data_IF_264642994714
#
_entry.id   IF_264642994714
#
_cell.length_a   1.000
_cell.length_b   1.000
_cell.length_c   1.000
_cell.angle_alpha   90.00
_cell.angle_beta   90.00
_cell.angle_gamma   90.00
#
_symmetry.space_group_name_H-M   'P 1'
#
loop_
_entity.id
_entity.type
_entity.pdbx_description
1 polymer ?
#
# COMPACT_ATOMS: atom_id res chain seq x y z
N UNK A 1 38.09 -5.33 -5.70
CA UNK A 1 36.53 -4.66 -5.34
C UNK A 1 36.60 -5.39 -4.18
N UNK A 2 36.61 -5.56 -2.76
CA UNK A 2 36.17 -6.23 -1.42
C UNK A 2 35.08 -6.63 -1.56
N UNK A 3 34.64 -8.43 -1.83
CA UNK A 3 33.61 -8.54 -1.53
C UNK A 3 32.54 -8.72 -0.09
N UNK A 4 31.78 -7.93 -1.07
CA UNK A 4 30.58 -7.56 0.79
C UNK A 4 30.04 -9.21 1.11
N UNK A 5 30.42 -9.19 2.64
CA UNK A 5 30.20 -10.41 3.46
C UNK A 5 28.82 -9.98 4.30
N UNK A 6 27.81 -10.05 3.80
CA UNK A 6 26.13 -9.50 4.48
C UNK A 6 26.12 -10.88 5.42
N UNK A 7 25.78 -10.07 6.85
CA UNK A 7 25.34 -11.03 7.48
C UNK A 7 23.64 -10.84 7.52
N UNK A 8 23.14 -10.43 6.97
CA UNK A 8 21.48 -10.43 6.52
C UNK A 8 21.63 -10.28 5.22
N UNK A 9 20.30 -10.71 4.61
CA UNK A 9 20.10 -10.58 3.01
C UNK A 9 18.51 -10.56 2.93
N UNK A 10 18.12 -9.10 2.64
CA UNK A 10 16.40 -9.09 2.26
C UNK A 10 16.17 -9.75 1.27
N UNK A 11 15.09 -10.00 0.75
CA UNK A 11 14.55 -10.78 -0.82
C UNK A 11 13.03 -9.90 -1.36
N UNK A 12 12.93 -9.34 -1.73
CA UNK A 12 11.39 -9.20 -2.21
C UNK A 12 11.43 -9.26 -3.58
N UNK A 13 10.90 -10.52 -3.93
CA UNK A 13 10.99 -10.67 -5.47
C UNK A 13 10.32 -11.93 -5.68
N UNK A 14 9.40 -12.22 -6.41
CA UNK A 14 8.34 -13.40 -6.74
C UNK A 14 9.25 -14.74 -7.37
N UNK A 15 10.25 -14.09 -8.23
CA UNK A 15 11.01 -15.60 -8.77
C UNK A 15 12.35 -15.72 -7.68
N UNK A 16 12.76 -15.82 -6.74
CA UNK A 16 13.39 -16.15 -5.69
C UNK A 16 13.14 -16.90 -4.66
N UNK A 17 13.57 -17.86 -4.35
CA UNK A 17 12.67 -19.14 -3.00
C UNK A 17 13.73 -20.28 -3.09
N UNK A 18 13.43 -21.51 -2.23
CA UNK A 18 14.70 -22.00 -1.41
C UNK A 18 15.45 -22.41 -2.61
N UNK A 19 15.74 -22.74 -3.81
CA UNK A 19 16.95 -23.36 -4.38
C UNK A 19 17.64 -22.43 -4.63
N UNK A 20 17.39 -20.77 -4.55
CA UNK A 20 18.35 -19.94 -5.08
C UNK A 20 18.72 -19.49 -3.42
N UNK A 21 17.84 -19.49 -2.60
CA UNK A 21 18.47 -19.01 -1.37
C UNK A 21 19.79 -20.12 -0.59
N UNK A 22 19.53 -21.35 -0.62
CA UNK A 22 20.65 -22.48 -0.55
C UNK A 22 21.36 -22.06 -1.42
N UNK A 23 21.87 -21.51 -2.65
CA UNK A 23 23.01 -21.11 -3.22
C UNK A 23 23.96 -20.13 -2.57
N UNK A 24 22.73 -18.58 -2.47
CA UNK A 24 23.37 -17.87 -1.66
C UNK A 24 23.85 -18.25 -0.05
N UNK A 25 23.38 -19.41 0.68
CA UNK A 25 23.81 -19.72 1.98
C UNK A 25 25.69 -20.67 1.79
N UNK A 26 25.07 -21.61 0.54
CA UNK A 26 26.51 -22.30 0.54
C UNK A 26 27.78 -21.46 0.53
N UNK A 27 27.62 -20.17 -0.24
CA UNK A 27 28.65 -19.36 -0.80
C UNK A 27 28.79 -18.50 0.26
N UNK A 28 28.32 -18.17 1.03
CA UNK A 28 27.85 -17.30 2.48
C UNK A 28 27.72 -18.01 3.40
N UNK A 29 28.08 -18.88 4.35
CA UNK A 29 27.59 -19.71 5.44
C UNK A 29 27.10 -19.12 6.67
N UNK A 30 27.41 -18.22 6.86
CA UNK A 30 26.62 -17.15 7.75
C UNK A 30 25.45 -16.15 7.86
N UNK A 31 25.43 -16.28 6.25
CA UNK A 31 24.41 -15.78 5.90
C UNK A 31 22.71 -15.93 6.46
N UNK A 32 22.15 -14.81 6.97
CA UNK A 32 20.78 -15.21 7.24
C UNK A 32 19.86 -14.32 6.18
N UNK A 33 18.45 -15.21 6.20
CA UNK A 33 18.26 -14.47 4.95
C UNK A 33 16.79 -13.70 5.71
N UNK A 34 16.18 -13.17 5.33
CA UNK A 34 14.59 -12.81 5.40
C UNK A 34 13.88 -12.45 4.24
N UNK A 35 12.88 -13.28 3.96
CA UNK A 35 12.06 -13.24 2.62
C UNK A 35 10.65 -12.60 3.14
N UNK A 36 10.49 -11.64 2.36
CA UNK A 36 9.10 -10.97 1.94
C UNK A 36 8.41 -11.39 0.74
N UNK A 37 7.21 -11.97 1.20
CA UNK A 37 6.40 -13.02 0.38
C UNK A 37 4.95 -12.65 0.81
N UNK A 38 3.95 -12.49 -0.30
CA UNK A 38 2.59 -12.07 -0.12
C UNK A 38 1.56 -13.46 -0.81
N UNK A 39 2.72 -14.24 -1.88
CA UNK A 39 1.79 -15.17 -2.74
C UNK A 39 1.17 -17.23 -1.55
N UNK A 40 2.32 -17.40 -1.05
CA UNK A 40 2.39 -18.58 -0.17
C UNK A 40 2.28 -19.47 -1.27
N UNK A 41 2.49 -19.79 -2.12
CA UNK A 41 2.95 -20.52 -3.35
C UNK A 41 4.24 -21.44 -3.75
N UNK A 42 5.44 -21.06 -3.16
CA UNK A 42 6.81 -21.43 -3.08
C UNK A 42 7.52 -21.75 -1.88
N UNK A 43 8.46 -22.74 -1.95
CA UNK A 43 8.88 -22.49 -0.75
C UNK A 43 10.58 -22.13 -0.74
N UNK A 44 10.53 -21.67 0.54
CA UNK A 44 11.85 -20.58 1.29
C UNK A 44 12.67 -21.43 2.25
N UNK A 45 13.92 -20.84 1.91
CA UNK A 45 15.36 -21.78 2.72
C UNK A 45 15.59 -20.16 3.84
N UNK A 46 14.47 -19.43 4.49
CA UNK A 46 14.67 -18.24 5.37
C UNK A 46 14.91 -18.71 7.55
N UNK A 47 15.22 -17.55 8.17
CA UNK A 47 15.59 -17.34 8.99
C UNK A 47 14.44 -16.47 9.07
N UNK A 48 13.96 -15.58 8.63
CA UNK A 48 12.57 -14.61 8.83
C UNK A 48 11.64 -14.83 7.54
N UNK A 49 10.60 -14.95 7.58
CA UNK A 49 9.23 -14.84 6.44
C UNK A 49 8.39 -13.62 6.90
N UNK A 50 8.02 -12.82 6.02
CA UNK A 50 7.13 -11.62 6.55
C UNK A 50 5.91 -11.87 4.97
N UNK A 51 5.01 -11.76 5.27
CA UNK A 51 3.84 -11.70 4.85
C UNK A 51 2.59 -10.42 5.65
N UNK A 52 2.74 -9.78 5.39
CA UNK A 52 1.88 -8.72 5.51
C UNK A 52 0.68 -8.14 5.18
N UNK A 53 0.28 -9.45 4.63
CA UNK A 53 -1.33 -9.69 4.00
C UNK A 53 -2.28 -9.76 5.15
N UNK A 54 -3.46 -9.06 5.27
CA UNK A 54 -4.48 -9.83 6.35
C UNK A 54 -4.72 -11.38 5.76
N UNK A 55 -5.50 -11.40 6.95
CA UNK A 55 -5.79 -12.85 7.22
C UNK A 55 -4.95 -13.49 7.08
N UNK A 56 -3.86 -13.74 6.54
CA UNK A 56 -2.94 -14.87 6.28
C UNK A 56 -2.54 -15.59 7.54
N UNK A 57 -2.53 -16.97 7.49
CA UNK A 57 -2.00 -17.81 8.92
C UNK A 57 -0.98 -18.64 8.79
N UNK A 58 -0.73 -19.50 9.49
CA UNK A 58 0.72 -19.92 10.15
C UNK A 58 0.31 -21.13 8.84
N UNK A 59 -0.50 -21.54 8.88
CA UNK A 59 -0.49 -22.83 8.03
C UNK A 59 -0.44 -22.88 6.67
N UNK A 60 -0.43 -21.55 6.06
CA UNK A 60 -0.25 -21.06 4.82
C UNK A 60 1.33 -21.36 4.20
N UNK A 61 2.15 -20.94 5.52
CA UNK A 61 3.34 -21.04 5.00
C UNK A 61 4.28 -22.47 6.16
N UNK A 62 3.54 -22.91 6.95
CA UNK A 62 3.84 -24.03 7.17
C UNK A 62 4.74 -25.44 6.46
N UNK A 63 4.38 -25.56 5.60
CA UNK A 63 4.99 -26.66 4.91
C UNK A 63 6.00 -26.09 3.80
N UNK A 64 6.29 -24.56 3.53
CA UNK A 64 6.91 -24.01 2.62
C UNK A 64 8.44 -23.12 3.44
N UNK A 65 8.57 -23.65 4.64
CA UNK A 65 9.54 -22.37 4.97
C UNK A 65 10.16 -23.63 6.30
N UNK A 66 11.26 -23.91 6.73
CA UNK A 66 12.34 -24.70 7.82
C UNK A 66 11.29 -24.17 8.55
N UNK A 67 11.54 -25.50 9.57
CA UNK A 67 10.59 -25.23 11.20
C UNK A 67 11.69 -24.45 12.10
N UNK A 68 12.37 -24.18 11.98
CA UNK A 68 13.44 -22.99 12.65
C UNK A 68 12.61 -21.43 12.19
N UNK A 69 12.41 -20.97 10.87
CA UNK A 69 11.56 -19.99 10.43
C UNK A 69 10.51 -19.41 11.20
N UNK A 70 11.38 -18.13 11.88
CA UNK A 70 10.18 -17.06 12.15
C UNK A 70 8.88 -16.45 11.29
N UNK A 71 7.91 -16.92 11.29
CA UNK A 71 6.85 -16.56 10.23
C UNK A 71 6.23 -14.77 11.30
N UNK A 72 6.42 -13.96 9.90
CA UNK A 72 5.76 -12.88 10.50
C UNK A 72 4.48 -12.58 9.81
N UNK A 73 3.59 -12.46 9.91
CA UNK A 73 2.26 -12.90 8.98
C UNK A 73 1.12 -11.99 9.85
N UNK A 74 0.25 -11.18 9.10
CA UNK A 74 -0.60 -10.72 9.11
C UNK A 74 -0.28 -8.63 9.11
N UNK A 75 -1.34 -7.86 9.05
CA UNK A 75 -1.45 -6.80 9.46
C UNK A 75 -0.51 -5.96 10.54
N UNK A 76 -0.06 -6.69 11.30
CA UNK A 76 0.70 -6.40 12.71
C UNK A 76 2.19 -6.09 12.42
N UNK A 77 2.49 -6.57 10.98
CA UNK A 77 3.91 -6.59 10.47
C UNK A 77 4.11 -5.59 9.29
N UNK A 78 2.97 -4.86 9.37
CA UNK A 78 3.51 -4.04 8.07
C UNK A 78 4.62 -2.82 7.79
N UNK A 79 5.01 -3.42 6.87
CA UNK A 79 6.45 -2.31 6.85
C UNK A 79 5.42 -0.89 6.27
N UNK A 80 5.65 0.18 7.21
CA UNK A 80 5.42 1.66 6.83
C UNK A 80 6.18 2.98 7.04
N UNK A 81 6.12 3.75 6.45
CA UNK A 81 6.82 5.07 6.72
C UNK A 81 6.85 5.83 7.76
N UNK A 82 7.89 6.00 8.85
CA UNK A 82 7.40 6.74 9.88
C UNK A 82 6.64 7.74 10.10
N UNK A 83 6.47 8.42 8.51
CA UNK A 83 5.90 9.83 8.29
C UNK A 83 4.19 9.36 8.97
N UNK A 84 3.64 8.46 8.93
CA UNK A 84 2.23 7.63 9.00
C UNK A 84 2.21 7.62 10.44
N UNK A 85 3.12 6.89 10.86
CA UNK A 85 3.19 7.14 12.51
C UNK A 85 2.95 8.21 13.53
N UNK A 86 3.92 9.63 12.67
CA UNK A 86 3.82 10.85 13.00
C UNK A 86 2.13 11.82 12.84
N UNK A 87 1.28 11.42 11.66
CA UNK A 87 0.52 12.22 11.57
C UNK A 87 -1.06 11.80 12.40
N UNK A 88 -0.60 9.96 12.71
CA UNK A 88 -2.03 9.36 13.11
C UNK A 88 -2.01 9.92 14.45
N UNK A 89 -2.07 10.09 15.48
CA UNK A 89 -2.76 11.06 16.60
C UNK A 89 -2.87 12.57 15.95
N UNK A 90 -2.41 12.92 14.84
CA UNK A 90 -2.92 14.39 15.04
C UNK A 90 -4.70 14.26 13.94
N UNK A 91 -4.19 12.89 12.98
CA UNK A 91 -5.60 12.03 12.51
C UNK A 91 -6.94 11.85 13.56
N UNK A 92 -6.70 11.47 14.31
CA UNK A 92 -7.37 10.61 14.81
C UNK A 92 -8.08 12.29 15.91
N UNK A 93 -7.24 12.77 16.61
CA UNK A 93 -7.77 13.76 17.43
C UNK A 93 -8.90 15.10 16.20
N UNK A 94 -8.31 14.92 15.26
CA UNK A 94 -9.35 16.16 14.23
C UNK A 94 -10.18 14.93 14.35
N UNK A 95 -10.96 13.93 13.58
CA UNK A 95 -12.07 12.96 13.44
C UNK A 95 -12.76 12.78 14.55
N UNK A 96 -12.74 13.36 15.88
CA UNK A 96 -13.58 13.24 16.89
C UNK A 96 -14.47 14.52 17.19
N UNK A 97 -14.48 15.53 15.75
CA UNK A 97 -15.30 16.48 15.55
C UNK A 97 -15.66 16.89 14.04
N UNK A 98 -15.40 15.77 13.07
CA UNK A 98 -15.99 15.95 11.85
C UNK A 98 -17.16 15.30 11.76
N UNK A 99 -18.22 15.92 11.22
CA UNK A 99 -19.40 15.41 11.10
C UNK A 99 -20.59 16.31 9.91
N UNK A 100 -20.55 15.70 8.96
CA UNK A 100 -20.18 15.18 8.43
C UNK A 100 -18.92 15.17 7.42
N UNK A 101 -18.38 13.95 6.97
CA UNK A 101 -17.84 13.92 5.87
C UNK A 101 -17.47 15.09 4.65
N UNK A 102 -16.26 15.68 5.27
CA UNK A 102 -16.29 16.98 3.72
C UNK A 102 -14.67 16.55 2.87
N UNK A 103 -13.93 15.93 2.91
CA UNK A 103 -12.84 15.66 2.56
C UNK A 103 -12.80 14.01 2.18
N UNK A 104 -13.08 14.28 0.97
CA UNK A 104 -12.64 12.95 0.63
C UNK A 104 -11.37 12.41 -0.62
N UNK A 105 -11.04 11.36 0.04
CA UNK A 105 -9.50 10.87 -0.53
C UNK A 105 -9.45 10.06 -1.88
N UNK A 106 -9.37 10.00 -2.82
CA UNK A 106 -8.90 9.07 -3.68
C UNK A 106 -8.22 8.69 -4.49
N UNK A 107 -7.58 7.04 -4.06
CA UNK A 107 -6.39 6.67 -4.42
C UNK A 107 -6.68 5.43 -5.02
N UNK A 108 -6.26 4.80 -5.79
CA UNK A 108 -6.89 3.35 -6.33
C UNK A 108 -5.15 2.86 -7.03
N UNK A 109 -3.84 3.54 -6.14
CA UNK A 109 -2.54 2.58 -6.29
C UNK A 109 -1.77 3.27 -7.47
N UNK A 110 -0.94 3.12 -8.43
CA UNK A 110 0.42 3.83 -8.46
C UNK A 110 -0.40 3.91 -10.58
N UNK A 111 -1.05 3.12 -11.07
CA UNK A 111 -1.71 2.86 -12.01
C UNK A 111 -2.36 3.06 -13.01
N UNK A 112 -3.63 2.55 -11.94
CA UNK A 112 -5.25 2.16 -12.00
C UNK A 112 -5.46 2.42 -13.62
N UNK A 113 -5.04 0.95 -14.43
CA UNK A 113 -5.09 0.89 -16.02
C UNK A 113 -6.61 0.71 -16.20
N UNK A 114 -7.41 0.38 -15.56
CA UNK A 114 -9.21 0.18 -16.16
C UNK A 114 -9.91 1.33 -16.18
N UNK A 115 -9.30 2.93 -15.51
CA UNK A 115 -9.46 3.87 -15.18
C UNK A 115 -10.82 4.12 -14.17
N UNK A 116 -10.80 3.13 -13.03
CA UNK A 116 -11.87 3.47 -11.61
C UNK A 116 -12.03 4.61 -11.10
N UNK A 117 -10.70 5.40 -11.12
CA UNK A 117 -10.61 7.01 -10.35
C UNK A 117 -12.23 7.90 -11.22
N UNK A 118 -11.71 7.76 -12.68
CA UNK A 118 -13.14 7.99 -13.41
C UNK A 118 -14.44 7.71 -13.13
N UNK A 119 -14.75 6.92 -12.80
CA UNK A 119 -15.91 6.10 -12.62
C UNK A 119 -16.35 6.64 -11.07
N UNK A 120 -15.25 6.71 -10.36
CA UNK A 120 -15.61 6.77 -9.02
C UNK A 120 -16.00 8.39 -9.39
N UNK A 121 -15.01 9.70 -10.02
CA UNK A 121 -15.66 10.79 -9.63
C UNK A 121 -16.79 11.24 -10.48
N UNK A 122 -16.93 10.06 -11.42
CA UNK A 122 -18.59 10.26 -11.92
C UNK A 122 -19.84 9.94 -11.17
N UNK A 123 -19.45 9.01 -10.57
CA UNK A 123 -20.80 9.03 -9.30
C UNK A 123 -20.88 9.96 -8.25
N UNK A 124 -19.59 10.25 -8.06
CA UNK A 124 -19.50 11.34 -6.96
C UNK A 124 -20.33 12.45 -7.42
N UNK A 125 -20.06 12.71 -8.66
CA UNK A 125 -20.82 14.03 -9.32
C UNK A 125 -22.23 13.68 -9.54
N UNK A 126 -22.99 12.75 -9.68
CA UNK A 126 -24.30 12.40 -9.94
C UNK A 126 -24.73 12.21 -8.67
N UNK A 127 -23.94 12.00 -7.30
CA UNK A 127 -24.35 12.16 -6.19
C UNK A 127 -24.89 13.48 -5.54
N UNK A 128 -23.84 13.85 -5.98
CA UNK A 128 -23.61 15.67 -5.70
C UNK A 128 -25.08 16.45 -6.83
N UNK A 129 -25.14 16.09 -7.50
CA UNK A 129 -26.25 16.65 -8.48
C UNK A 129 -27.94 16.03 -8.03
N UNK A 130 -27.83 14.88 -7.06
CA UNK A 130 -28.85 14.91 -6.30
C UNK A 130 -29.20 14.90 -5.12
N UNK A 131 -27.78 15.32 -4.51
CA UNK A 131 -28.40 15.60 -3.33
C UNK A 131 -27.76 17.31 -2.73
N UNK A 132 -27.87 17.95 -1.54
CA UNK A 132 -27.71 18.93 -1.39
C UNK A 132 -26.06 19.02 -0.19
N UNK A 133 -25.93 17.57 -0.40
CA UNK A 133 -24.46 17.59 0.39
C UNK A 133 -23.38 18.13 -0.64
N UNK A 134 -22.36 18.63 -0.26
CA UNK A 134 -21.23 19.39 -0.87
C UNK A 134 -19.99 18.49 0.30
N UNK A 135 -18.64 18.31 -0.85
CA UNK A 135 -17.68 18.10 -0.17
C UNK A 135 -16.44 18.34 -0.79
N UNK A 136 -15.45 17.93 -0.75
CA UNK A 136 -13.41 17.87 -1.54
C UNK A 136 -13.16 16.70 -1.47
N UNK A 137 -13.29 16.57 -2.87
CA UNK A 137 -12.51 15.32 -3.38
C UNK A 137 -10.45 15.83 -3.67
N UNK A 138 -9.98 15.31 -3.27
CA UNK A 138 -8.69 14.82 -3.37
C UNK A 138 -7.70 13.26 -4.45
N UNK A 139 -7.98 13.58 -5.66
CA UNK A 139 -7.23 12.74 -6.35
C UNK A 139 -5.51 12.22 -6.26
N UNK A 140 -5.38 11.52 -5.78
CA UNK A 140 -3.99 11.12 -5.98
C UNK A 140 -3.28 9.69 -7.26
N UNK A 141 -2.58 10.05 -8.27
CA UNK A 141 -2.38 9.54 -9.00
C UNK A 141 -0.86 9.24 -9.29
N UNK A 142 -0.26 8.24 -9.68
CA UNK A 142 0.81 7.64 -9.68
C UNK A 142 1.49 8.44 -11.51
N UNK A 143 2.66 8.60 -11.31
CA UNK A 143 3.62 9.86 -12.47
C UNK A 143 3.28 8.86 -13.80
N UNK A 144 2.93 7.19 -13.63
CA UNK A 144 2.80 6.65 -14.39
C UNK A 144 1.38 6.04 -15.21
N UNK A 145 0.24 6.60 -14.28
CA UNK A 145 -0.96 6.34 -14.64
C UNK A 145 -1.37 6.67 -15.99
N UNK A 146 -2.10 5.49 -16.85
CA UNK A 146 -2.26 6.33 -18.24
C UNK A 146 -3.51 7.18 -18.69
N UNK A 147 -4.08 7.26 -17.57
CA UNK A 147 -5.53 8.54 -17.33
C UNK A 147 -5.57 9.40 -16.78
N UNK A 148 -4.03 9.77 -16.20
CA UNK A 148 -4.28 11.38 -15.57
C UNK A 148 -4.91 12.54 -16.22
N UNK A 149 -5.04 12.73 -17.43
CA UNK A 149 -5.70 13.82 -18.71
C UNK A 149 -7.40 13.47 -18.51
N UNK A 150 -7.18 12.28 -18.39
CA UNK A 150 -8.67 12.33 -18.89
C UNK A 150 -9.17 12.58 -17.39
N UNK A 151 -8.78 12.04 -16.20
CA UNK A 151 -9.38 12.43 -14.50
C UNK A 151 -9.15 14.40 -14.63
N UNK A 152 -7.97 14.67 -14.85
CA UNK A 152 -7.59 16.07 -14.80
C UNK A 152 -9.16 16.79 -15.16
N UNK A 153 -9.23 16.79 -16.63
CA UNK A 153 -10.31 17.23 -17.39
C UNK A 153 -11.29 17.03 -16.85
N UNK A 154 -11.64 15.96 -16.50
CA UNK A 154 -13.21 15.78 -15.40
C UNK A 154 -13.14 16.29 -14.26
N UNK A 155 -11.94 16.30 -13.59
CA UNK A 155 -12.26 17.08 -12.33
C UNK A 155 -12.22 18.87 -12.29
N UNK A 156 -11.91 19.37 -13.54
CA UNK A 156 -12.35 20.76 -14.02
C UNK A 156 -13.59 21.13 -13.93
N UNK A 157 -14.33 20.21 -14.45
CA UNK A 157 -16.17 20.66 -14.43
C UNK A 157 -16.53 19.88 -13.71
N UNK A 158 -16.39 19.28 -12.62
CA UNK A 158 -16.97 18.25 -11.55
C UNK A 158 -17.85 19.45 -11.22
N UNK A 159 -19.28 18.99 -10.02
CA UNK A 159 -19.89 19.67 -9.46
C UNK A 159 -19.64 19.71 -7.74
N UNK A 160 -18.27 19.52 -7.50
CA UNK A 160 -17.54 19.74 -6.54
C UNK A 160 -16.39 20.20 -6.86
N UNK A 161 -15.66 20.84 -5.56
CA UNK A 161 -14.09 21.17 -5.95
C UNK A 161 -13.36 19.69 -5.79
N UNK A 162 -12.60 19.70 -6.71
CA UNK A 162 -11.58 18.64 -7.57
C UNK A 162 -10.01 18.45 -7.50
N UNK A 163 -9.21 17.94 -6.50
CA UNK A 163 -8.03 18.02 -7.00
C UNK A 163 -7.39 17.20 -7.38
N UNK A 164 -6.46 17.16 -8.23
CA UNK A 164 -5.61 16.35 -8.72
C UNK A 164 -4.18 16.10 -9.17
N UNK A 165 -4.00 15.29 -7.75
CA UNK A 165 -2.53 15.42 -7.51
C UNK A 165 -1.72 14.41 -8.09
N UNK A 166 -0.32 14.43 -8.36
CA UNK A 166 0.64 13.29 -9.20
C UNK A 166 1.68 13.71 -8.95
N UNK A 167 2.05 11.90 -8.28
CA UNK A 167 3.29 11.59 -7.83
C UNK A 167 3.65 12.34 -6.07
N UNK A 168 2.68 12.07 -5.46
CA UNK A 168 2.35 12.95 -4.08
C UNK A 168 3.93 12.37 -3.13
N UNK A 169 4.55 13.18 -2.47
CA UNK A 169 5.99 12.83 -1.17
C UNK A 169 4.96 12.66 -0.06
N UNK A 170 3.74 13.75 -0.04
CA UNK A 170 3.08 13.84 1.48
C UNK A 170 1.76 13.25 1.60
N UNK A 171 1.88 11.73 1.23
CA UNK A 171 0.54 10.77 1.68
C UNK A 171 -0.02 10.80 3.04
N UNK A 172 0.68 10.67 3.64
CA UNK A 172 0.27 10.52 5.27
C UNK A 172 -0.29 11.91 5.62
N UNK A 173 0.30 13.03 5.27
CA UNK A 173 -0.48 14.36 5.73
C UNK A 173 -2.12 14.19 4.58
N UNK A 174 -2.14 13.89 3.07
CA UNK A 174 -3.04 14.35 2.45
C UNK A 174 -4.07 12.92 3.80
N UNK A 175 -3.95 11.63 3.99
CA UNK A 175 -4.80 10.59 4.55
C UNK A 175 -5.17 11.43 5.93
N UNK A 176 -4.58 12.28 6.77
CA UNK A 176 -4.79 12.60 7.68
C UNK A 176 -5.63 13.65 7.46
N UNK A 177 -5.52 13.93 6.82
CA UNK A 177 -6.69 15.10 6.33
C UNK A 177 -7.79 14.83 5.40
N UNK A 178 -8.07 13.84 5.24
CA UNK A 178 -8.86 13.19 4.32
C UNK A 178 -10.23 12.43 6.01
N UNK A 179 -11.36 12.79 5.55
CA UNK A 179 -12.47 11.97 6.28
C UNK A 179 -13.44 10.70 5.75
N UNK A 180 -12.95 10.72 4.77
CA UNK A 180 -13.00 9.15 4.05
C UNK A 180 -11.84 8.92 2.93
N UNK A 181 -11.55 7.65 2.61
CA UNK A 181 -10.68 7.41 1.89
C UNK A 181 -11.55 6.16 1.08
N UNK A 182 -11.32 6.46 -0.35
CA UNK A 182 -11.93 5.24 -1.39
C UNK A 182 -10.66 5.62 -2.53
N UNK A 183 -9.77 3.33 -2.00
CA UNK A 183 -8.60 3.23 -2.12
C UNK A 183 -8.69 1.75 -2.70
N UNK A 184 -8.00 1.29 -3.60
CA UNK A 184 -7.83 -0.30 -3.91
C UNK A 184 -7.40 -0.64 -2.57
N UNK A 185 -7.40 -2.15 -1.97
CA UNK A 185 -7.40 -2.80 -1.37
C UNK A 185 -6.15 -3.26 -1.35
N UNK A 186 -4.96 -2.22 -1.25
CA UNK A 186 -3.70 -2.71 -1.03
C UNK A 186 -2.99 -2.37 0.15
N UNK A 187 -1.54 -1.96 0.11
CA UNK A 187 -0.96 -1.72 1.49
C UNK A 187 -1.31 -0.70 2.25
N UNK A 188 -1.78 0.60 0.97
CA UNK A 188 -2.48 1.82 1.34
C UNK A 188 -3.39 1.68 2.61
N UNK A 189 -3.83 0.69 2.19
CA UNK A 189 -5.26 0.14 3.54
C UNK A 189 -4.64 0.76 5.20
N UNK A 190 -3.57 0.15 5.62
CA UNK A 190 -3.10 -0.05 6.30
C UNK A 190 -1.85 1.36 7.06
N UNK A 191 -1.72 2.13 6.20
CA UNK A 191 -1.49 3.77 6.39
C UNK A 191 -2.34 4.64 6.98
#
# INVERSE_FOLDING_TARGET
MQALKPDWLIIDHYAIGKNWEQQAKRLLPNLKILAIDDLADRTHDCEILLDQNFGRKNEDYQPLVPSHCQRLLGTRYTLLRDEFANWRAISLNRRKSVQPPNNILVNLGGVDNDNVTLKILQSLNTFVQQSTQSFNVTVVMGKTAPHIESVQRFAKHASFACAVLVNVTNMAELMANADLAIGAAGSTTWE
#
